data_IF_412752845014
#
_entry.id   IF_412752845014
#
_cell.length_a   1.000
_cell.length_b   1.000
_cell.length_c   1.000
_cell.angle_alpha   90.00
_cell.angle_beta   90.00
_cell.angle_gamma   90.00
#
_symmetry.space_group_name_H-M   'P 1'
#
loop_
_entity.id
_entity.type
_entity.pdbx_description
1 polymer ?
#
# COMPACT_ATOMS: atom_id res chain seq x y z
N UNK A 1 11.42 -72.51 -40.41
CA UNK A 1 12.17 -71.91 -41.06
C UNK A 1 11.16 -71.60 -42.27
N UNK A 2 11.79 -70.70 -43.13
CA UNK A 2 11.73 -68.97 -42.63
C UNK A 2 11.14 -68.27 -43.30
N UNK A 3 10.92 -66.56 -44.28
CA UNK A 3 12.08 -65.58 -43.48
C UNK A 3 10.98 -64.53 -43.05
N UNK A 4 11.37 -63.57 -42.23
CA UNK A 4 11.65 -61.93 -42.51
C UNK A 4 11.36 -61.43 -43.30
N UNK A 5 10.69 -60.52 -42.91
CA UNK A 5 10.68 -59.47 -43.42
C UNK A 5 10.45 -58.00 -42.34
N UNK A 6 11.44 -57.17 -42.41
CA UNK A 6 11.67 -56.05 -41.82
C UNK A 6 11.17 -54.58 -42.94
N UNK A 7 9.95 -53.61 -42.25
CA UNK A 7 9.88 -52.50 -42.62
C UNK A 7 9.69 -51.56 -41.35
N UNK A 8 11.11 -50.96 -41.73
CA UNK A 8 11.68 -49.20 -41.44
C UNK A 8 10.67 -48.21 -41.50
N UNK A 9 9.91 -47.74 -40.80
CA UNK A 9 9.53 -46.70 -40.97
C UNK A 9 10.26 -45.04 -40.93
N UNK A 10 10.76 -44.37 -42.08
CA UNK A 10 11.52 -43.25 -41.86
C UNK A 10 11.29 -42.36 -41.43
N UNK A 11 12.22 -41.79 -40.13
CA UNK A 11 12.11 -40.25 -39.06
C UNK A 11 12.12 -39.56 -40.30
N UNK A 12 11.18 -38.69 -40.70
CA UNK A 12 11.32 -36.87 -41.23
C UNK A 12 11.85 -36.36 -40.65
N UNK A 13 12.79 -35.58 -40.36
CA UNK A 13 13.35 -34.66 -39.84
C UNK A 13 12.42 -33.52 -39.77
N UNK A 14 12.34 -32.17 -39.46
CA UNK A 14 12.15 -31.12 -39.65
C UNK A 14 12.79 -30.15 -40.19
N UNK A 15 12.46 -29.85 -41.55
CA UNK A 15 12.93 -28.20 -41.75
C UNK A 15 13.65 -27.54 -41.05
N UNK A 16 14.61 -26.71 -41.14
CA UNK A 16 15.32 -25.29 -40.13
C UNK A 16 14.74 -24.57 -41.09
N UNK A 17 14.32 -23.69 -40.62
CA UNK A 17 13.83 -22.47 -42.07
C UNK A 17 14.84 -21.57 -40.95
N UNK A 18 15.83 -21.37 -41.81
CA UNK A 18 16.40 -19.89 -41.95
C UNK A 18 15.82 -18.58 -41.62
N UNK A 19 15.66 -17.91 -40.83
CA UNK A 19 15.28 -16.57 -40.70
C UNK A 19 16.45 -15.57 -40.74
N UNK A 20 16.22 -14.93 -41.89
CA UNK A 20 17.36 -13.74 -42.10
C UNK A 20 16.99 -13.09 -41.01
N UNK A 21 18.32 -12.24 -40.85
CA UNK A 21 18.86 -11.56 -39.51
C UNK A 21 18.82 -10.34 -40.37
N UNK A 22 17.89 -9.45 -40.25
CA UNK A 22 17.63 -8.55 -40.74
C UNK A 22 18.47 -7.41 -39.67
N UNK A 23 19.43 -6.79 -39.93
CA UNK A 23 19.86 -5.70 -38.93
C UNK A 23 19.19 -4.87 -37.90
N UNK A 24 19.35 -4.89 -36.45
CA UNK A 24 19.01 -3.59 -36.12
C UNK A 24 20.00 -2.61 -35.79
N UNK A 25 19.78 -1.40 -36.39
CA UNK A 25 20.86 -0.45 -36.29
C UNK A 25 20.99 -0.12 -34.87
N UNK A 26 21.67 -0.15 -34.01
CA UNK A 26 22.08 0.23 -32.99
C UNK A 26 22.51 1.97 -33.09
N UNK A 27 21.02 2.33 -32.63
CA UNK A 27 20.69 3.62 -32.44
C UNK A 27 21.72 4.41 -30.92
N UNK A 28 22.98 5.27 -30.91
CA UNK A 28 23.45 5.29 -29.38
C UNK A 28 22.49 5.99 -28.95
N UNK A 29 22.42 5.24 -28.02
CA UNK A 29 21.96 5.55 -26.52
C UNK A 29 22.45 6.75 -26.15
N UNK A 30 22.49 8.00 -26.32
CA UNK A 30 23.27 9.42 -25.55
C UNK A 30 22.48 9.47 -24.24
N UNK A 31 23.44 8.76 -23.48
CA UNK A 31 23.24 9.22 -21.60
C UNK A 31 22.91 10.30 -21.48
N UNK A 32 22.10 11.34 -21.68
CA UNK A 32 21.83 12.24 -21.57
C UNK A 32 21.77 12.48 -19.72
N UNK A 33 23.31 12.97 -19.34
CA UNK A 33 23.98 13.47 -17.95
C UNK A 33 22.47 14.54 -17.80
N UNK A 34 21.48 14.78 -16.99
CA UNK A 34 20.69 15.98 -16.45
C UNK A 34 21.95 16.25 -15.08
N UNK A 35 23.19 17.27 -15.44
CA UNK A 35 23.49 18.43 -14.96
C UNK A 35 22.88 19.21 -14.16
N UNK A 36 22.28 18.92 -12.91
CA UNK A 36 21.52 19.62 -11.89
C UNK A 36 22.20 20.88 -11.94
N UNK A 37 22.04 22.04 -13.41
CA UNK A 37 22.51 23.23 -13.45
C UNK A 37 21.57 24.33 -12.45
N UNK A 38 22.25 24.55 -10.63
CA UNK A 38 21.80 25.17 -9.87
C UNK A 38 21.44 26.58 -10.66
N UNK A 39 20.30 27.45 -10.54
CA UNK A 39 20.74 28.94 -11.43
C UNK A 39 21.38 29.30 -10.56
N UNK A 40 22.42 30.20 -11.05
CA UNK A 40 22.75 31.12 -10.21
C UNK A 40 22.14 32.20 -10.26
N UNK A 41 22.17 32.82 -8.77
CA UNK A 41 21.75 33.90 -7.89
C UNK A 41 22.58 35.30 -8.84
N UNK A 42 21.76 35.79 -9.74
CA UNK A 42 22.58 36.93 -10.10
C UNK A 42 22.03 37.98 -8.91
N UNK A 43 22.90 38.12 -8.10
CA UNK A 43 23.08 39.31 -7.06
C UNK A 43 22.79 41.04 -7.89
N UNK A 44 21.40 41.70 -7.62
CA UNK A 44 21.35 42.75 -7.28
C UNK A 44 21.15 44.04 -5.94
N UNK A 45 22.29 44.45 -6.21
CA UNK A 45 22.02 45.36 -4.97
C UNK A 45 21.07 46.35 -5.28
N UNK A 46 20.64 46.65 -4.10
CA UNK A 46 19.23 47.72 -3.58
C UNK A 46 19.06 47.83 -2.18
N UNK A 47 19.78 48.71 -1.62
CA UNK A 47 19.74 48.83 -0.21
C UNK A 47 18.48 50.41 0.10
N UNK A 48 17.57 50.89 0.53
CA UNK A 48 17.00 51.85 1.02
C UNK A 48 16.46 51.30 2.45
N UNK A 49 17.19 51.93 3.27
CA UNK A 49 16.56 52.05 4.57
C UNK A 49 15.26 52.75 4.53
N UNK A 50 14.93 52.91 5.65
CA UNK A 50 13.64 53.23 6.37
C UNK A 50 12.17 53.19 6.15
N UNK A 51 11.45 52.55 7.02
CA UNK A 51 10.31 53.02 7.85
C UNK A 51 9.83 51.96 8.06
N UNK A 52 10.21 51.53 9.66
CA UNK A 52 9.44 51.17 10.84
C UNK A 52 9.02 51.44 12.11
N UNK A 53 7.28 52.17 12.09
CA UNK A 53 6.84 52.35 13.05
C UNK A 53 6.68 51.61 14.17
N UNK A 54 7.06 52.65 15.65
CA UNK A 54 7.27 51.63 16.53
C UNK A 54 6.04 50.73 17.12
N UNK A 55 6.92 49.61 18.00
CA UNK A 55 5.29 48.92 18.55
C UNK A 55 4.77 49.44 19.42
N UNK A 56 3.27 49.18 19.60
CA UNK A 56 2.60 49.44 20.95
C UNK A 56 3.20 48.93 22.10
N UNK A 57 3.75 49.70 22.98
CA UNK A 57 3.89 49.10 24.35
C UNK A 57 2.90 47.98 25.27
N UNK A 58 3.30 46.93 25.73
CA UNK A 58 2.59 46.50 26.55
C UNK A 58 1.94 46.90 27.81
N UNK A 59 0.77 47.21 27.95
CA UNK A 59 -0.10 47.50 28.65
C UNK A 59 -0.26 46.65 29.90
N UNK A 60 0.48 46.55 31.35
CA UNK A 60 0.41 46.31 32.62
C UNK A 60 -0.68 45.59 33.02
N UNK A 61 -0.92 44.28 32.72
CA UNK A 61 -1.37 43.75 33.50
C UNK A 61 -1.61 43.21 34.99
N UNK A 62 -2.12 43.78 35.82
CA UNK A 62 -2.16 43.24 37.43
C UNK A 62 -2.23 42.16 37.78
N UNK A 63 -1.87 41.28 39.12
CA UNK A 63 -2.25 40.04 39.35
C UNK A 63 -3.30 40.04 40.60
N UNK A 64 -4.36 39.55 40.40
CA UNK A 64 -5.22 39.63 41.22
C UNK A 64 -6.46 38.83 40.49
N UNK A 65 -7.33 37.46 40.71
CA UNK A 65 -7.80 36.30 42.15
C UNK A 65 -8.14 35.22 41.36
N UNK A 66 -7.70 34.11 41.92
CA UNK A 66 -8.65 32.97 42.42
C UNK A 66 -9.92 32.16 41.59
N UNK A 67 -9.61 30.86 41.93
CA UNK A 67 -9.91 29.95 42.39
C UNK A 67 -10.84 29.26 41.68
N UNK A 68 -10.93 27.55 41.96
CA UNK A 68 -12.24 26.79 42.24
C UNK A 68 -12.75 26.83 40.99
N UNK A 69 -12.21 25.67 40.29
CA UNK A 69 -13.50 24.26 39.31
C UNK A 69 -12.91 23.05 39.42
N UNK A 70 -12.77 22.49 40.75
CA UNK A 70 -13.01 21.09 40.53
C UNK A 70 -13.86 20.01 39.79
N UNK A 71 -13.89 20.49 38.66
CA UNK A 71 -14.64 19.38 37.95
C UNK A 71 -14.39 17.69 37.92
N UNK A 72 -15.21 16.95 38.07
CA UNK A 72 -14.95 15.64 38.11
C UNK A 72 -15.00 15.01 37.16
N UNK A 73 -14.18 13.72 37.33
CA UNK A 73 -13.73 12.66 35.69
C UNK A 73 -15.55 12.50 35.21
N UNK A 74 -15.54 13.01 34.33
CA UNK A 74 -16.94 12.64 33.26
C UNK A 74 -16.49 11.56 32.96
N UNK A 75 -16.96 10.15 33.39
CA UNK A 75 -17.55 8.90 32.60
C UNK A 75 -17.14 8.51 31.25
N UNK A 76 -16.36 7.61 30.72
CA UNK A 76 -16.63 6.47 29.75
C UNK A 76 -16.46 7.15 28.47
N UNK A 77 -15.40 7.47 28.06
CA UNK A 77 -14.79 7.07 26.64
C UNK A 77 -15.09 5.92 26.30
N UNK A 78 -16.08 5.65 25.17
CA UNK A 78 -16.61 4.78 24.55
C UNK A 78 -15.24 4.48 23.70
N UNK A 79 -14.91 2.85 23.36
CA UNK A 79 -13.58 2.72 22.46
C UNK A 79 -14.35 2.85 21.24
N UNK A 80 -12.69 3.44 20.69
CA UNK A 80 -12.73 4.40 19.63
C UNK A 80 -12.88 3.17 18.37
N UNK A 81 -13.86 2.89 17.70
CA UNK A 81 -14.35 2.23 17.04
C UNK A 81 -12.76 2.07 15.89
N UNK A 82 -12.81 0.71 15.57
CA UNK A 82 -10.95 0.57 14.49
C UNK A 82 -12.33 0.48 12.75
N UNK A 83 -11.56 1.76 11.79
CA UNK A 83 -11.51 1.19 11.15
C UNK A 83 -12.29 0.36 10.38
N UNK A 84 -11.73 -0.99 10.59
CA UNK A 84 -11.95 -2.06 10.14
C UNK A 84 -13.40 -2.67 10.87
N UNK A 85 -13.87 -2.32 12.17
CA UNK A 85 -14.95 -2.37 12.73
C UNK A 85 -16.03 -1.21 12.33
N UNK A 86 -15.59 -0.46 11.59
CA UNK A 86 -16.64 0.69 11.06
C UNK A 86 -16.71 0.24 9.45
N UNK A 87 -15.90 -0.39 9.21
CA UNK A 87 -16.52 -1.42 7.84
C UNK A 87 -17.00 -2.99 8.30
N UNK A 88 -17.11 -2.89 9.00
CA UNK A 88 -17.68 -4.34 10.05
C UNK A 88 -18.77 -4.05 10.66
N UNK A 89 -18.76 -2.71 10.86
CA UNK A 89 -20.51 -1.77 10.88
C UNK A 89 -21.17 -1.40 10.22
N UNK A 90 -20.36 -0.75 8.96
CA UNK A 90 -21.43 -0.06 8.04
C UNK A 90 -21.55 -1.36 7.15
N UNK A 91 -21.04 -2.43 7.23
CA UNK A 91 -21.54 -3.72 6.70
C UNK A 91 -23.28 -3.79 7.51
N UNK A 92 -23.01 -3.97 9.08
CA UNK A 92 -24.31 -4.02 10.17
C UNK A 92 -25.26 -3.21 9.89
N UNK A 93 -25.22 -1.85 9.45
CA UNK A 93 -26.05 -1.59 9.72
C UNK A 93 -26.72 -0.66 8.61
N UNK A 94 -26.32 -0.95 7.46
CA UNK A 94 -26.45 -0.75 6.04
C UNK A 94 -26.90 -2.36 5.96
N UNK A 95 -27.36 -3.27 6.56
CA UNK A 95 -27.57 -4.91 6.58
C UNK A 95 -26.20 -5.39 5.67
N UNK A 96 -25.66 -6.36 6.57
CA UNK A 96 -24.34 -7.00 6.23
C UNK A 96 -24.15 -8.13 4.33
N UNK A 97 -25.35 -7.45 3.72
CA UNK A 97 -25.62 -8.05 2.14
C UNK A 97 -24.63 -6.95 1.44
N UNK A 98 -24.41 -5.30 1.88
CA UNK A 98 -24.19 -4.53 1.13
C UNK A 98 -22.49 -4.57 0.64
N UNK A 99 -22.29 -4.46 2.22
CA UNK A 99 -20.84 -4.12 2.05
C UNK A 99 -19.95 -5.69 2.02
N UNK A 100 -20.46 -6.62 3.06
CA UNK A 100 -20.07 -7.90 2.27
C UNK A 100 -20.55 -8.49 0.71
N UNK A 101 -21.03 -7.95 0.15
CA UNK A 101 -21.32 -7.89 -0.90
C UNK A 101 -20.86 -7.28 -2.08
N UNK A 102 -20.50 -6.28 -1.68
CA UNK A 102 -19.43 -4.99 -2.25
C UNK A 102 -18.00 -5.78 -2.36
N UNK A 103 -17.11 -6.10 -1.20
CA UNK A 103 -16.03 -6.70 -1.03
C UNK A 103 -16.31 -8.43 -1.52
N UNK A 104 -17.48 -8.87 -1.52
CA UNK A 104 -17.63 -10.49 -2.16
C UNK A 104 -17.62 -9.71 -3.78
N UNK A 105 -18.88 -8.79 -4.10
CA UNK A 105 -18.37 -8.30 -5.47
C UNK A 105 -16.93 -7.73 -6.16
N UNK A 106 -16.69 -7.52 -5.00
CA UNK A 106 -14.83 -7.01 -5.40
C UNK A 106 -14.46 -8.13 -6.05
N UNK A 107 -14.66 -9.04 -5.00
CA UNK A 107 -13.51 -10.38 -4.94
C UNK A 107 -14.36 -11.38 -5.97
N UNK A 108 -15.51 -11.39 -6.70
CA UNK A 108 -16.05 -12.42 -7.51
C UNK A 108 -15.55 -11.74 -9.01
N UNK A 109 -15.80 -10.62 -9.24
CA UNK A 109 -15.55 -9.61 -10.43
C UNK A 109 -14.04 -9.98 -11.04
N UNK A 110 -13.25 -10.49 -10.44
CA UNK A 110 -11.69 -10.85 -10.25
C UNK A 110 -11.50 -12.53 -11.08
N UNK A 111 -13.36 -13.41 -10.95
CA UNK A 111 -12.61 -14.61 -10.67
C UNK A 111 -13.40 -15.31 -11.64
N UNK A 112 -13.13 -14.82 -12.91
CA UNK A 112 -13.55 -15.94 -13.99
C UNK A 112 -12.55 -16.35 -14.91
N UNK A 113 -12.26 -17.19 -14.22
CA UNK A 113 -10.95 -18.16 -15.29
C UNK A 113 -10.43 -19.63 -15.07
N UNK A 114 -10.60 -20.45 -15.91
CA UNK A 114 -10.86 -22.01 -16.29
C UNK A 114 -9.83 -23.16 -15.00
N UNK A 115 -10.99 -23.95 -14.81
CA UNK A 115 -10.14 -25.24 -13.92
C UNK A 115 -9.48 -25.76 -15.19
N UNK A 116 -8.30 -26.08 -14.82
CA UNK A 116 -7.53 -27.43 -15.41
C UNK A 116 -7.60 -28.20 -14.22
N UNK A 117 -8.03 -29.62 -14.81
CA UNK A 117 -7.54 -31.00 -13.76
C UNK A 117 -6.38 -31.57 -13.33
N UNK A 118 -5.95 -31.84 -12.02
CA UNK A 118 -5.03 -32.57 -11.90
C UNK A 118 -4.17 -32.77 -10.36
N UNK A 119 -4.64 -34.02 -10.21
CA UNK A 119 -4.24 -34.20 -8.59
C UNK A 119 -4.06 -33.82 -7.21
N UNK A 120 -4.42 -34.82 -6.91
CA UNK A 120 -4.79 -34.64 -4.98
C UNK A 120 -3.21 -34.56 -3.80
N UNK A 121 -2.97 -33.44 -3.94
CA UNK A 121 -2.68 -32.79 -2.58
C UNK A 121 -4.14 -31.84 -2.16
N UNK A 122 -4.44 -32.05 -0.91
CA UNK A 122 -5.55 -31.47 -0.05
C UNK A 122 -5.79 -30.04 -0.66
N UNK A 123 -6.30 -29.70 -2.22
CA UNK A 123 -6.68 -28.17 -2.89
C UNK A 123 -7.02 -27.67 -2.23
N UNK A 124 -6.99 -26.90 -1.47
CA UNK A 124 -7.27 -25.52 -1.10
C UNK A 124 -8.01 -24.99 -2.51
N UNK A 125 -9.35 -24.75 -2.22
CA UNK A 125 -9.85 -24.37 -3.42
C UNK A 125 -9.38 -22.58 -3.75
N UNK A 126 -8.82 -22.51 -5.03
CA UNK A 126 -8.15 -21.43 -5.92
C UNK A 126 -8.77 -20.67 -5.16
N UNK A 127 -9.84 -20.33 -4.60
CA UNK A 127 -11.17 -18.51 -4.06
C UNK A 127 -11.08 -19.37 -3.23
N UNK A 128 -10.78 -19.45 -1.97
CA UNK A 128 -11.20 -18.68 -0.77
C UNK A 128 -10.73 -16.96 -0.71
N UNK A 129 -12.11 -16.66 -0.32
CA UNK A 129 -11.93 -14.80 -0.42
C UNK A 129 -10.90 -14.35 0.23
N UNK A 130 -10.39 -13.58 0.39
CA UNK A 130 -9.26 -12.68 1.42
C UNK A 130 -9.70 -12.66 2.96
N UNK A 131 -11.08 -12.44 3.10
CA UNK A 131 -11.76 -12.55 4.20
C UNK A 131 -11.84 -13.40 4.99
N UNK A 132 -11.86 -15.22 4.97
CA UNK A 132 -11.72 -16.22 4.86
C UNK A 132 -10.70 -16.62 5.31
N UNK A 133 -9.28 -16.25 5.48
CA UNK A 133 -7.96 -16.45 5.66
C UNK A 133 -7.79 -15.70 6.31
N UNK A 134 -7.37 -13.84 6.12
CA UNK A 134 -6.62 -12.77 6.45
C UNK A 134 -7.55 -12.27 7.60
N UNK A 135 -7.28 -11.21 8.25
CA UNK A 135 -8.29 -10.21 8.97
C UNK A 135 -7.16 -8.99 9.42
N UNK A 136 -7.78 -7.81 8.99
CA UNK A 136 -6.69 -6.85 10.01
C UNK A 136 -6.81 -6.12 11.75
N UNK A 137 -5.72 -5.94 11.83
CA UNK A 137 -5.84 -5.93 13.48
C UNK A 137 -4.77 -5.50 14.13
N UNK A 138 -4.78 -5.21 15.13
CA UNK A 138 -3.75 -4.01 15.97
C UNK A 138 -2.26 -4.71 15.33
N UNK A 139 -1.22 -3.81 14.92
CA UNK A 139 -0.30 -4.35 14.81
C UNK A 139 0.56 -3.75 16.24
N UNK A 140 2.08 -4.60 16.73
CA UNK A 140 2.49 -3.92 17.26
C UNK A 140 3.70 -3.21 16.86
N UNK A 141 3.67 -2.66 15.34
CA UNK A 141 4.39 -1.92 14.39
C UNK A 141 4.26 -0.80 14.53
N UNK A 142 4.61 0.01 13.79
CA UNK A 142 4.74 1.80 13.93
C UNK A 142 3.43 2.24 13.16
N UNK A 143 2.58 1.56 12.34
CA UNK A 143 1.73 1.90 11.23
C UNK A 143 0.21 1.30 12.36
N UNK A 144 0.58 0.80 13.11
CA UNK A 144 -0.21 0.52 14.63
C UNK A 144 -1.54 -0.79 13.92
N UNK A 145 -1.84 -0.87 12.51
CA UNK A 145 -2.53 -2.04 11.78
C UNK A 145 -1.93 -3.04 11.06
N UNK A 146 -2.12 -4.35 10.96
CA UNK A 146 -1.24 -4.74 9.96
C UNK A 146 -2.41 -6.23 9.57
N UNK A 147 -1.89 -6.91 8.66
CA UNK A 147 -2.70 -8.08 8.00
C UNK A 147 -2.28 -9.07 8.42
N UNK A 148 -3.23 -10.30 9.04
CA UNK A 148 -3.20 -11.37 9.73
C UNK A 148 -3.57 -12.46 9.33
N UNK A 149 -3.01 -13.51 9.73
CA UNK A 149 -3.25 -15.19 8.59
C UNK A 149 -4.39 -15.62 10.06
N UNK A 150 -5.91 -16.12 9.55
CA UNK A 150 -6.39 -16.81 10.02
C UNK A 150 -6.49 -18.48 10.52
N UNK A 151 -5.95 -18.53 9.70
CA UNK A 151 -5.70 -20.50 9.02
C UNK A 151 -4.21 -20.42 9.22
N UNK A 152 -3.19 -21.37 8.72
CA UNK A 152 -2.11 -21.81 8.36
C UNK A 152 -2.27 -22.01 6.84
N UNK A 153 -1.38 -21.06 6.35
CA UNK A 153 -0.97 -20.39 4.72
C UNK A 153 -0.11 -21.22 4.46
N UNK A 154 0.17 -22.15 3.45
CA UNK A 154 1.86 -22.73 2.99
C UNK A 154 2.62 -21.68 2.21
N UNK A 155 3.45 -21.50 1.82
CA UNK A 155 4.05 -20.97 1.15
C UNK A 155 3.74 -21.44 -0.57
N UNK A 156 4.05 -20.76 -1.45
CA UNK A 156 3.53 -20.58 -2.60
C UNK A 156 2.04 -20.31 -2.82
N UNK A 157 1.24 -20.28 -2.04
CA UNK A 157 -0.67 -19.52 -2.14
C UNK A 157 -0.08 -18.24 -2.60
N UNK A 158 -1.38 -18.31 -3.48
CA UNK A 158 -2.03 -16.62 -3.66
C UNK A 158 -2.80 -16.28 -2.60
N UNK A 159 -2.38 -15.02 -1.90
CA UNK A 159 -3.13 -15.15 -0.18
C UNK A 159 -3.71 -13.87 -0.77
N UNK A 160 -3.62 -13.41 -1.61
CA UNK A 160 -5.03 -11.88 -1.70
C UNK A 160 -4.47 -11.31 -3.39
N UNK A 161 -6.06 -11.48 -3.68
CA UNK A 161 -6.47 -10.95 -5.59
C UNK A 161 -7.08 -10.16 -5.23
N UNK A 162 -6.60 -8.60 -4.96
CA UNK A 162 -7.58 -7.00 -4.60
C UNK A 162 -7.20 -6.39 -6.09
N UNK A 163 -8.82 -5.70 -6.62
CA UNK A 163 -8.31 -4.85 -7.60
C UNK A 163 -8.35 -3.37 -7.18
N UNK A 164 -7.91 -2.12 -7.32
CA UNK A 164 -7.47 -1.11 -6.95
C UNK A 164 -9.07 -0.39 -6.45
N UNK A 165 -8.45 0.57 -5.20
CA UNK A 165 -9.87 1.09 -5.13
C UNK A 165 -9.43 2.52 -5.13
N UNK A 166 -8.38 3.46 -5.65
CA UNK A 166 -8.28 4.36 -6.43
C UNK A 166 -6.98 3.92 -7.67
N UNK A 167 -7.08 4.45 -8.60
CA UNK A 167 -6.02 4.66 -9.58
C UNK A 167 -5.84 5.93 -10.48
N UNK A 168 -4.59 6.47 -10.83
CA UNK A 168 -4.39 7.60 -11.08
C UNK A 168 -2.45 7.61 -11.70
N UNK A 169 -2.82 8.73 -12.21
CA UNK A 169 -0.72 8.39 -13.33
C UNK A 169 0.05 9.00 -12.01
N UNK A 170 1.27 8.21 -12.18
CA UNK A 170 2.04 8.46 -10.90
C UNK A 170 3.25 9.86 -11.59
N UNK A 171 3.56 9.70 -12.54
CA UNK A 171 3.95 10.87 -13.10
C UNK A 171 2.86 12.18 -12.65
N UNK A 172 2.95 13.31 -12.40
CA UNK A 172 1.90 14.09 -12.31
C UNK A 172 1.05 14.46 -13.57
N UNK A 173 0.06 14.49 -13.63
CA UNK A 173 -0.36 14.54 -14.73
C UNK A 173 -2.13 15.01 -14.76
N UNK A 174 -2.67 14.67 -15.48
CA UNK A 174 -4.27 14.99 -15.78
C UNK A 174 -5.09 14.18 -14.82
N UNK A 175 -4.55 13.02 -14.57
CA UNK A 175 -4.87 12.15 -14.22
C UNK A 175 -4.18 11.66 -12.56
N UNK A 176 -3.91 13.45 -12.02
CA UNK A 176 -3.00 13.48 -11.02
C UNK A 176 -3.92 12.03 -9.53
N UNK A 177 -3.56 12.09 -8.61
CA UNK A 177 -3.74 11.63 -7.15
C UNK A 177 -4.96 12.77 -7.19
N UNK A 178 -5.16 13.79 -6.79
CA UNK A 178 -5.83 14.54 -6.80
C UNK A 178 -6.82 14.80 -7.82
N UNK A 179 -6.78 14.50 -8.96
CA UNK A 179 -8.09 14.57 -9.90
C UNK A 179 -8.55 13.06 -9.58
N UNK A 180 -8.17 12.13 -9.37
CA UNK A 180 -8.49 10.42 -9.25
C UNK A 180 -9.71 10.47 -8.05
N UNK A 181 -8.94 11.48 -6.61
CA UNK A 181 -9.88 11.76 -5.50
C UNK A 181 -10.87 12.43 -5.75
N UNK A 182 -11.31 13.73 -6.06
CA UNK A 182 -11.82 14.54 -6.78
C UNK A 182 -13.10 13.49 -7.39
N UNK A 183 -13.05 12.48 -8.11
CA UNK A 183 -13.87 12.10 -9.15
C UNK A 183 -14.39 10.83 -8.20
N UNK A 184 -13.85 10.52 -7.07
CA UNK A 184 -14.84 9.38 -5.79
C UNK A 184 -15.83 10.13 -5.74
N UNK A 185 -17.07 8.77 -5.32
CA UNK A 185 -18.10 9.27 -4.90
C UNK A 185 -17.78 9.66 -3.27
N UNK A 186 -19.20 10.29 -2.45
CA UNK A 186 -18.75 10.43 -0.95
C UNK A 186 -18.62 9.54 -0.30
N UNK A 187 -18.83 8.19 -0.54
CA UNK A 187 -19.29 6.64 -0.04
C UNK A 187 -17.49 6.19 0.31
N UNK A 188 -17.32 6.51 -1.09
CA UNK A 188 -15.90 5.57 -1.60
C UNK A 188 -14.58 6.77 -0.64
N UNK A 189 -15.34 7.95 -0.52
CA UNK A 189 -14.27 8.89 -0.11
C UNK A 189 -14.18 8.75 1.37
N UNK A 190 -15.30 8.60 1.68
CA UNK A 190 -15.59 8.04 3.63
C UNK A 190 -14.56 6.97 4.04
N UNK A 191 -14.83 6.02 3.11
CA UNK A 191 -14.42 4.41 2.63
C UNK A 191 -12.49 4.83 3.20
N UNK A 192 -12.07 5.30 2.34
CA UNK A 192 -10.61 5.61 2.18
C UNK A 192 -10.13 6.90 3.47
N UNK A 193 -10.85 7.88 4.10
CA UNK A 193 -10.79 8.64 5.03
C UNK A 193 -10.72 7.74 6.99
N UNK A 194 -11.88 6.45 6.69
CA UNK A 194 -11.74 5.54 7.60
C UNK A 194 -10.69 5.03 7.66
N UNK A 195 -10.18 4.25 6.58
CA UNK A 195 -8.95 3.11 6.39
C UNK A 195 -7.44 3.70 6.33
N UNK A 196 -7.27 4.92 6.13
CA UNK A 196 -6.19 5.99 5.97
C UNK A 196 -6.05 7.18 6.47
N UNK A 197 -6.17 7.25 8.10
CA UNK A 197 -6.05 8.46 9.05
C UNK A 197 -5.73 9.75 8.38
N UNK A 198 -4.51 9.37 7.14
CA UNK A 198 -3.52 10.61 6.86
C UNK A 198 -4.88 11.16 5.68
N UNK A 199 -5.73 10.89 5.30
CA UNK A 199 -6.77 11.50 4.49
C UNK A 199 -7.69 12.38 4.82
N UNK A 200 -7.80 11.78 6.56
CA UNK A 200 -8.77 12.85 7.20
C UNK A 200 -8.36 14.27 7.06
N UNK A 201 -6.99 14.80 6.96
CA UNK A 201 -7.09 16.57 6.67
C UNK A 201 -7.06 16.44 5.12
N UNK A 202 -7.23 16.16 4.42
CA UNK A 202 -7.83 16.21 2.53
C UNK A 202 -9.36 16.42 2.71
N UNK A 203 -9.39 18.09 1.56
CA UNK A 203 -10.75 18.63 1.80
C UNK A 203 -11.42 17.35 0.50
N UNK A 204 -12.96 17.49 1.12
CA UNK A 204 -14.03 16.06 0.55
C UNK A 204 -14.49 17.00 -0.46
N UNK A 205 -14.12 18.11 -0.60
CA UNK A 205 -15.54 18.15 -1.84
C UNK A 205 -14.52 19.87 -2.64
N UNK A 206 -13.74 20.08 -2.05
CA UNK A 206 -12.88 21.19 -3.07
C UNK A 206 -11.99 20.35 -4.52
N UNK A 207 -11.81 21.51 -5.44
CA UNK A 207 -11.33 20.86 -6.48
C UNK A 207 -9.77 21.65 -6.57
N UNK A 208 -10.05 22.91 -5.54
CA UNK A 208 -8.55 23.65 -5.35
C UNK A 208 -8.30 23.41 -4.28
N UNK A 209 -6.77 22.57 -4.48
CA UNK A 209 -5.51 22.01 -3.67
C UNK A 209 -4.51 22.84 -2.58
N UNK A 210 -4.98 23.44 -1.45
CA UNK A 210 -3.46 23.80 -1.26
C UNK A 210 -2.59 23.03 -0.91
N UNK A 211 -1.32 23.93 -1.29
CA UNK A 211 -0.05 23.36 -1.11
C UNK A 211 0.25 22.15 0.33
N UNK A 212 -0.32 22.06 0.99
CA UNK A 212 -0.10 21.21 1.95
C UNK A 212 -1.27 20.20 1.81
N UNK A 213 -1.90 20.17 0.97
CA UNK A 213 -3.10 18.78 0.51
C UNK A 213 -2.24 18.88 -0.39
N UNK A 214 -1.62 18.81 -1.23
CA UNK A 214 -0.80 18.50 -2.27
C UNK A 214 0.18 17.82 -1.45
N UNK A 215 1.01 18.43 -0.40
CA UNK A 215 2.04 17.63 0.79
C UNK A 215 1.10 16.29 1.43
N UNK A 216 0.48 16.40 1.67
CA UNK A 216 -0.44 15.40 2.04
C UNK A 216 -0.51 14.55 1.22
N UNK A 217 -1.07 14.24 0.04
CA UNK A 217 -1.28 14.06 -1.18
C UNK A 217 -0.04 13.03 -1.23
N UNK A 218 0.67 13.69 -1.96
CA UNK A 218 2.47 13.45 -2.29
C UNK A 218 3.01 12.21 -1.01
N UNK A 219 2.49 12.44 0.22
CA UNK A 219 3.09 11.63 1.38
C UNK A 219 2.08 10.42 1.36
N UNK A 220 0.75 10.61 1.09
CA UNK A 220 -0.49 9.08 0.67
C UNK A 220 0.48 8.56 -0.28
N UNK A 221 0.41 8.73 -1.79
CA UNK A 221 0.46 8.39 -2.60
C UNK A 221 2.40 7.30 -2.37
N UNK A 222 2.78 7.80 -1.57
CA UNK A 222 4.67 7.57 -1.44
C UNK A 222 4.83 6.13 -0.29
N UNK A 223 3.69 6.55 0.62
CA UNK A 223 3.20 5.24 1.86
C UNK A 223 2.06 4.45 1.44
N UNK A 224 1.22 4.36 0.59
CA UNK A 224 0.03 3.51 0.20
C UNK A 224 0.01 2.98 -1.10
N UNK A 225 0.48 4.19 -2.21
CA UNK A 225 0.37 3.82 -3.56
C UNK A 225 1.12 2.52 -4.65
N UNK A 226 1.01 1.59 -4.82
CA UNK A 226 1.72 0.89 -5.61
C UNK A 226 1.76 1.67 -7.57
N UNK A 227 3.07 0.87 -7.76
CA UNK A 227 3.36 1.49 -9.68
C UNK A 227 3.34 0.03 -9.87
N UNK A 228 2.57 -0.04 -10.80
CA UNK A 228 2.46 -0.84 -12.33
C UNK A 228 3.80 -0.78 -13.18
N UNK A 229 3.83 -1.60 -14.13
CA UNK A 229 4.75 -1.52 -15.50
C UNK A 229 4.52 -0.41 -16.27
N UNK A 230 3.51 -0.29 -16.26
CA UNK A 230 3.25 1.38 -17.36
C UNK A 230 3.04 2.65 -16.29
N UNK A 231 3.72 2.52 -15.20
CA UNK A 231 3.29 3.91 -14.44
C UNK A 231 2.34 4.53 -13.88
N UNK A 232 1.69 3.82 -13.84
CA UNK A 232 0.36 4.27 -13.26
C UNK A 232 0.20 3.57 -11.84
N UNK A 233 -0.23 4.57 -10.60
CA UNK A 233 -0.56 4.47 -9.52
C UNK A 233 -1.23 4.04 -8.97
N UNK A 234 -1.52 2.79 -7.73
CA UNK A 234 -2.89 2.37 -7.71
C UNK A 234 -2.83 1.97 -6.21
N UNK A 235 -4.03 2.31 -5.51
CA UNK A 235 -4.08 1.98 -3.87
C UNK A 235 -5.34 1.42 -3.57
N UNK A 236 -4.56 -0.09 -3.12
CA UNK A 236 -5.51 -0.88 -2.17
C UNK A 236 -6.12 -1.19 -1.02
N UNK A 237 -6.95 -1.51 -0.68
CA UNK A 237 -7.66 -1.40 0.56
C UNK A 237 -6.86 -2.35 1.74
N UNK A 238 -6.87 -3.29 1.54
CA UNK A 238 -6.32 -4.29 2.11
C UNK A 238 -4.78 -4.63 1.78
N UNK A 239 -4.18 -4.55 0.66
CA UNK A 239 -2.40 -4.78 0.43
C UNK A 239 -2.15 -3.50 0.82
N UNK A 240 -2.40 -2.24 0.85
CA UNK A 240 -1.48 -1.09 1.52
C UNK A 240 -1.96 -1.20 3.08
N UNK A 241 -2.46 -2.16 3.54
CA UNK A 241 -2.47 -1.94 5.30
C UNK A 241 -1.57 -3.02 6.05
N UNK A 242 -0.99 -3.98 4.64
CA UNK A 242 0.45 -4.80 5.01
C UNK A 242 1.49 -4.21 5.50
N UNK A 243 1.97 -4.67 6.49
CA UNK A 243 3.42 -4.21 6.88
C UNK A 243 4.85 -4.05 6.24
N UNK A 244 5.43 -3.07 5.79
CA UNK A 244 6.73 -3.12 5.47
C UNK A 244 7.97 -3.89 6.42
N UNK A 245 8.57 -5.07 5.63
CA UNK A 245 9.65 -5.59 5.47
C UNK A 245 10.66 -5.49 4.84
N UNK A 246 11.86 -5.57 5.24
CA UNK A 246 12.95 -5.57 4.04
C UNK A 246 12.96 -6.91 3.15
N UNK A 247 13.99 -7.01 2.20
CA UNK A 247 13.48 -8.76 1.37
C UNK A 247 13.28 -9.49 2.10
N UNK A 248 14.85 -9.33 3.19
CA UNK A 248 14.89 -10.79 3.70
C UNK A 248 13.73 -11.16 4.65
N UNK A 249 13.28 -10.48 5.54
CA UNK A 249 12.15 -10.43 6.12
C UNK A 249 10.62 -10.20 6.06
N UNK A 250 10.69 -9.67 4.74
CA UNK A 250 9.40 -10.33 3.46
C UNK A 250 8.64 -11.63 3.77
N UNK A 251 7.45 -12.02 3.94
CA UNK A 251 7.13 -13.53 4.15
C UNK A 251 5.99 -13.65 2.66
N UNK A 252 5.91 -12.86 2.29
CA UNK A 252 4.97 -12.57 0.50
C UNK A 252 5.57 -11.73 -0.50
N UNK A 253 5.45 -11.69 -1.77
CA UNK A 253 6.11 -11.19 -2.51
C UNK A 253 4.38 -10.87 -3.03
N UNK A 254 4.73 -9.45 -4.41
CA UNK A 254 3.31 -8.89 -4.82
C UNK A 254 3.98 -8.60 -6.60
N UNK A 255 2.81 -8.30 -6.98
CA UNK A 255 3.13 -7.96 -8.37
C UNK A 255 1.43 -6.94 -9.09
N UNK A 256 1.47 -6.50 -9.85
CA UNK A 256 0.44 -5.81 -10.22
C UNK A 256 0.53 -5.72 -11.50
N UNK A 257 -0.54 -5.94 -11.62
CA UNK A 257 -1.12 -6.46 -13.28
C UNK A 257 -1.33 -5.21 -13.86
N UNK A 258 -0.82 -4.94 -14.93
CA UNK A 258 -0.91 -3.65 -15.60
C UNK A 258 -2.36 -3.73 -16.85
N UNK A 259 -2.45 -4.96 -17.09
CA UNK A 259 -4.01 -5.40 -17.92
C UNK A 259 -5.01 -4.62 -16.76
N UNK A 260 -6.36 -4.33 -17.25
CA UNK A 260 -7.32 -4.26 -16.50
C UNK A 260 -7.89 -5.18 -15.77
N UNK A 261 -8.37 -5.81 -14.54
CA UNK A 261 -9.00 -4.49 -13.69
C UNK A 261 -7.69 -3.30 -12.75
N UNK A 262 -6.47 -4.17 -12.76
CA UNK A 262 -5.08 -3.89 -12.20
C UNK A 262 -4.87 -4.45 -11.20
N UNK A 263 -5.28 -5.83 -10.99
CA UNK A 263 -5.40 -6.31 -9.73
C UNK A 263 -3.97 -6.57 -9.05
N UNK A 264 -3.68 -6.41 -8.28
CA UNK A 264 -2.44 -6.74 -7.14
C UNK A 264 -3.13 -8.17 -6.66
N UNK A 265 -1.90 -9.03 -6.83
CA UNK A 265 -1.93 -10.26 -6.36
C UNK A 265 -0.81 -9.88 -5.10
N UNK A 266 -0.76 -10.87 -4.15
CA UNK A 266 0.37 -11.28 -3.68
C UNK A 266 0.66 -13.08 -3.12
N UNK A 267 1.56 -13.49 -3.08
CA UNK A 267 1.89 -14.77 -2.93
C UNK A 267 2.81 -14.81 -1.42
N UNK A 268 2.88 -16.36 -1.34
CA UNK A 268 3.28 -16.36 0.13
C UNK A 268 5.23 -16.66 -0.65
N UNK A 269 6.05 -16.26 0.32
CA UNK A 269 7.46 -16.96 -0.06
C UNK A 269 7.65 -17.53 1.53
N UNK A 270 7.08 -17.75 2.35
CA UNK A 270 7.12 -18.91 3.50
C UNK A 270 5.75 -18.75 3.90
N UNK A 271 5.46 -20.09 4.85
CA UNK A 271 4.33 -20.54 5.35
C UNK A 271 4.40 -19.62 6.58
N UNK A 272 3.11 -19.16 6.76
CA UNK A 272 2.28 -18.52 7.91
C UNK A 272 1.54 -19.73 8.35
N UNK A 273 1.79 -19.54 10.22
CA UNK A 273 0.89 -20.17 11.16
C UNK A 273 -0.01 -18.91 11.31
N UNK A 274 -1.46 -19.44 12.02
CA UNK A 274 -2.46 -18.82 12.80
C UNK A 274 -1.92 -17.80 13.53
N UNK A 275 -2.33 -16.38 13.06
CA UNK A 275 -2.27 -15.61 14.14
C UNK A 275 -0.78 -15.10 13.42
N UNK A 276 -0.11 -15.30 12.71
CA UNK A 276 1.11 -14.36 12.00
C UNK A 276 0.71 -13.34 10.87
N UNK A 277 1.56 -12.35 11.30
CA UNK A 277 1.50 -10.95 10.45
C UNK A 277 1.96 -11.34 9.09
N UNK A 278 1.73 -10.71 7.93
CA UNK A 278 1.90 -10.77 6.65
C UNK A 278 3.03 -9.48 6.32
N UNK A 279 3.95 -9.84 5.55
CA UNK A 279 4.89 -8.67 5.24
C UNK A 279 5.36 -8.25 3.97
N UNK A 280 5.74 -7.61 3.40
CA UNK A 280 5.99 -7.77 2.10
C UNK A 280 6.62 -6.46 2.27
N UNK A 281 7.82 -6.67 0.84
CA UNK A 281 8.61 -5.20 0.56
C UNK A 281 7.92 -4.75 -0.72
N UNK A 282 8.04 -3.59 -0.29
CA UNK A 282 7.58 -2.42 -1.01
C UNK A 282 8.40 -1.79 -2.24
N UNK A 283 9.66 -1.84 -1.90
CA UNK A 283 10.81 -1.85 -3.37
C UNK A 283 10.97 -0.35 -3.55
N UNK A 284 10.79 0.28 -2.15
CA UNK A 284 10.52 1.85 -2.43
C UNK A 284 12.00 2.69 -1.79
N UNK A 285 12.50 3.21 -3.03
CA UNK A 285 13.99 3.80 -1.60
C UNK A 285 13.07 5.55 -0.86
N UNK A 286 13.79 5.61 0.07
CA UNK A 286 13.34 6.77 1.19
C UNK A 286 12.12 6.45 1.93
N UNK A 287 11.94 5.09 2.32
CA UNK A 287 10.39 4.99 3.10
C UNK A 287 10.79 5.91 4.53
N UNK A 288 10.03 6.56 5.31
CA UNK A 288 9.95 6.84 6.30
C UNK A 288 10.30 6.06 7.66
N UNK A 289 10.03 5.09 6.86
CA UNK A 289 10.09 3.87 8.01
C UNK A 289 10.84 2.52 7.52
N UNK A 290 11.62 2.04 8.28
CA UNK A 290 12.57 0.99 8.33
C UNK A 290 11.51 -0.33 8.26
N UNK A 291 12.15 -1.49 7.75
CA UNK A 291 11.50 -2.69 8.43
C UNK A 291 11.55 -3.35 9.54
N UNK A 292 10.22 -3.39 9.56
CA UNK A 292 9.32 -3.76 10.70
C UNK A 292 9.66 -4.97 11.68
N UNK A 293 10.21 -5.80 11.25
CA UNK A 293 11.09 -7.04 11.70
C UNK A 293 12.26 -6.01 12.53
N UNK A 294 13.01 -6.03 11.53
CA UNK A 294 14.69 -5.08 11.77
C UNK A 294 14.48 -4.60 13.21
N UNK A 295 13.68 -3.30 13.04
CA UNK A 295 13.36 -2.51 14.19
C UNK A 295 12.41 -3.10 15.22
N UNK A 296 11.62 -3.93 15.88
CA UNK A 296 11.16 -5.04 16.57
C UNK A 296 12.11 -5.52 17.45
N UNK A 297 12.99 -6.48 16.29
CA UNK A 297 14.48 -6.85 17.18
C UNK A 297 15.40 -6.11 18.18
N UNK A 298 15.36 -4.80 17.28
CA UNK A 298 16.25 -4.05 17.82
C UNK A 298 16.18 -3.57 19.36
N UNK A 299 14.00 -3.59 19.31
CA UNK A 299 13.80 -2.71 20.39
C UNK A 299 13.85 -3.64 21.58
N UNK A 300 13.78 -5.48 21.36
CA UNK A 300 13.71 -6.00 22.58
C UNK A 300 15.34 -6.03 23.01
N UNK A 301 16.31 -6.01 21.82
CA UNK A 301 17.92 -6.09 22.34
C UNK A 301 18.48 -5.22 23.99
N UNK A 302 17.43 -3.88 23.92
CA UNK A 302 17.61 -2.84 24.13
C UNK A 302 16.95 -3.06 25.69
N UNK A 303 15.33 -3.58 25.63
CA UNK A 303 14.64 -4.08 26.73
C UNK A 303 15.00 -5.00 27.79
N UNK A 304 15.72 -5.76 26.90
CA UNK A 304 16.79 -7.22 27.86
C UNK A 304 17.93 -6.19 28.61
N UNK A 305 18.17 -5.54 28.62
CA UNK A 305 19.87 -4.62 28.93
C UNK A 305 18.85 -3.50 30.01
N UNK A 306 17.96 -3.23 30.96
CA UNK A 306 17.41 -2.74 31.96
C UNK A 306 18.50 -3.25 33.03
N UNK A 307 19.11 -2.44 33.53
CA UNK A 307 19.71 -2.92 34.99
C UNK A 307 18.48 -3.11 35.90
N UNK A 308 18.48 -4.49 36.58
CA UNK A 308 17.63 -5.31 37.40
C UNK A 308 18.53 -4.21 38.38
N UNK A 309 17.62 -3.27 38.68
CA UNK A 309 17.49 -2.45 40.56
C UNK A 309 17.35 -3.26 41.14
N UNK A 310 18.21 -3.81 42.15
CA UNK A 310 18.48 -4.36 43.50
C UNK A 310 18.88 -3.13 43.93
N UNK A 311 18.76 -2.67 44.78
CA UNK A 311 19.02 -1.99 45.72
C UNK A 311 18.14 -1.30 47.00
#
# INVERSE_FOLDING_TARGET
>A
MPPEETRLSEEEAPEEEAVDEEGSEEEGFEEEVWEDEAPEETASKGNPRDNIPPEPTPLDQTPQERESLHGQPSKGESPKKTPFEVLAELTRAEGKSRVEEWLSKLSERGSSHESLEGDSTERVSPSRRNSQVLSVRKSSISRGWGVFADVKLNKGHKVIVETPALTFNWPGGPHSLGGAWARLNDERKMIFIRAFPRMRKIPFDRYEWSEDDRRTFEKFKKEYGFIDNTGHGHVYLLASTINHACQACANAEFWVDSARPYAITLRLVRTLGKDDELFICYNKRGLDFGCAICLGRKRRKYSSKAPSSRG
#
